data_IF_265298871963
#
_entry.id   IF_265298871963
#
_cell.length_a   1.000
_cell.length_b   1.000
_cell.length_c   1.000
_cell.angle_alpha   90.00
_cell.angle_beta   90.00
_cell.angle_gamma   90.00
#
_symmetry.space_group_name_H-M   'P 1'
#
loop_
_entity.id
_entity.type
_entity.pdbx_description
1 polymer ?
#
# COMPACT_ATOMS: atom_id res chain seq x y z
N UNK A 1 -13.19 -4.02 0.40
CA UNK A 1 -12.06 -4.59 1.18
C UNK A 1 -10.76 -4.00 1.45
N UNK A 2 -10.50 -3.92 2.61
CA UNK A 2 -9.61 -3.18 3.24
C UNK A 2 -8.48 -4.49 3.65
N UNK A 3 -7.10 -4.23 2.92
CA UNK A 3 -6.15 -5.27 3.34
C UNK A 3 -4.91 -5.02 3.70
N UNK A 4 -5.02 -3.60 3.93
CA UNK A 4 -4.02 -2.91 5.09
C UNK A 4 -4.05 -1.49 5.29
N UNK A 5 -3.67 -1.41 6.95
CA UNK A 5 -4.18 -0.33 7.72
C UNK A 5 -2.24 -0.30 8.15
N UNK A 6 -2.04 1.15 7.90
CA UNK A 6 -0.55 1.40 8.84
C UNK A 6 -0.23 2.82 8.72
N UNK A 7 0.74 3.37 9.42
CA UNK A 7 1.53 4.68 9.63
C UNK A 7 2.38 4.85 9.19
N UNK A 8 2.90 5.84 8.58
CA UNK A 8 3.94 6.20 8.57
C UNK A 8 4.06 7.99 8.39
N UNK A 9 4.93 8.16 9.58
CA UNK A 9 4.94 9.14 10.24
C UNK A 9 3.85 10.04 10.74
N UNK A 10 3.06 11.45 10.04
CA UNK A 10 1.94 11.58 10.82
C UNK A 10 1.16 11.18 9.85
N UNK A 11 0.98 10.07 9.07
CA UNK A 11 -0.21 9.75 8.39
C UNK A 11 -0.52 8.56 8.13
N UNK A 12 -1.86 8.36 7.78
CA UNK A 12 -2.81 7.01 8.26
C UNK A 12 -2.77 6.34 6.77
N UNK A 13 -2.53 5.70 6.05
CA UNK A 13 -3.54 4.36 5.01
C UNK A 13 -4.36 3.58 5.20
N UNK A 14 -5.03 3.56 4.00
CA UNK A 14 -6.25 2.35 4.41
C UNK A 14 -5.98 2.16 3.36
N UNK A 15 -5.27 0.68 2.75
CA UNK A 15 -5.06 0.34 1.33
C UNK A 15 -6.35 -0.79 1.23
N UNK A 16 -6.47 -1.01 -0.28
CA UNK A 16 -7.31 -1.73 -0.97
C UNK A 16 -7.10 -2.25 -2.59
N UNK A 17 -6.73 -3.51 -2.85
CA UNK A 17 -7.25 -3.66 -3.99
C UNK A 17 -7.75 -3.69 -4.71
N UNK A 18 -7.60 -3.63 -6.13
CA UNK A 18 -8.67 -3.25 -7.25
C UNK A 18 -8.61 -4.75 -7.78
N UNK A 19 -9.96 -5.55 -7.99
CA UNK A 19 -10.04 -6.46 -8.18
C UNK A 19 -9.85 -7.07 -9.76
N UNK A 20 -9.15 -6.20 -10.25
CA UNK A 20 -9.23 -6.73 -12.21
C UNK A 20 -7.65 -6.45 -12.44
N UNK A 21 -6.90 -6.22 -11.69
CA UNK A 21 -5.72 -6.17 -12.34
C UNK A 21 -4.66 -6.39 -11.57
N UNK A 22 -3.34 -7.16 -12.51
CA UNK A 22 -1.99 -7.97 -11.99
C UNK A 22 -1.99 -8.84 -12.12
N UNK A 23 -0.53 -9.33 -11.85
CA UNK A 23 -0.54 -10.89 -11.42
C UNK A 23 0.64 -10.90 -10.07
N UNK A 24 0.60 -12.03 -9.93
CA UNK A 24 1.45 -12.54 -8.64
C UNK A 24 2.64 -13.13 -8.18
N UNK A 25 3.34 -12.82 -7.71
CA UNK A 25 5.53 -12.76 -7.59
C UNK A 25 5.29 -13.80 -7.56
N UNK A 26 6.40 -13.97 -8.15
CA UNK A 26 7.49 -15.51 -8.29
C UNK A 26 8.14 -15.19 -7.20
N UNK A 27 9.03 -16.12 -7.61
CA UNK A 27 10.80 -16.11 -7.00
C UNK A 27 11.70 -15.09 -7.17
N UNK A 28 11.44 -14.98 -8.73
CA UNK A 28 12.39 -14.05 -9.97
C UNK A 28 11.90 -13.07 -9.95
N UNK A 29 10.34 -12.24 -9.93
CA UNK A 29 9.71 -11.14 -9.87
C UNK A 29 8.59 -10.95 -9.42
N UNK A 30 8.24 -9.52 -9.02
CA UNK A 30 7.68 -9.35 -8.23
C UNK A 30 6.26 -9.30 -9.12
N UNK A 31 5.19 -9.55 -8.22
CA UNK A 31 4.01 -9.33 -8.87
C UNK A 31 3.63 -7.54 -8.77
N UNK A 32 2.26 -7.23 -8.95
CA UNK A 32 2.02 -6.13 -9.72
C UNK A 32 0.41 -6.16 -8.80
N UNK A 33 -0.10 -4.65 -8.94
CA UNK A 33 -1.50 -4.92 -8.35
C UNK A 33 -1.51 -3.40 -8.49
N UNK A 34 -3.01 -3.08 -9.02
CA UNK A 34 -3.63 -1.76 -8.91
C UNK A 34 -4.18 -1.50 -7.12
N UNK A 35 -3.65 -0.55 -6.68
CA UNK A 35 -4.23 -0.53 -5.26
C UNK A 35 -5.18 0.67 -5.56
N UNK A 36 -5.89 1.06 -4.15
CA UNK A 36 -7.04 1.79 -4.08
C UNK A 36 -6.86 2.48 -2.71
N UNK A 37 -6.23 3.46 -2.30
CA UNK A 37 -6.24 3.82 -0.58
C UNK A 37 -6.93 5.12 -0.46
N UNK A 38 -6.85 5.27 0.58
CA UNK A 38 -6.68 6.58 1.47
C UNK A 38 -5.86 6.86 2.39
N UNK A 39 -5.85 8.62 2.66
CA UNK A 39 -4.75 9.17 2.96
C UNK A 39 -5.16 10.09 4.45
N UNK A 40 -4.69 9.79 5.82
CA UNK A 40 -5.80 10.61 6.72
C UNK A 40 -4.35 10.96 7.37
N UNK A 41 -3.98 12.74 7.28
CA UNK A 41 -3.07 13.32 7.64
C UNK A 41 -3.64 13.82 9.33
N UNK A 42 -2.55 13.76 9.93
CA UNK A 42 -3.13 14.08 11.61
C UNK A 42 -1.68 15.11 12.08
N UNK A 43 -2.23 16.16 12.64
CA UNK A 43 -1.43 17.21 13.53
C UNK A 43 -1.86 17.25 14.61
N UNK A 44 -1.03 17.32 15.60
CA UNK A 44 -1.61 16.91 17.11
C UNK A 44 -2.33 16.29 17.44
N UNK A 45 -2.41 14.91 16.92
CA UNK A 45 -3.30 13.71 17.15
C UNK A 45 -4.61 13.62 16.61
N UNK A 46 -5.24 14.53 16.15
CA UNK A 46 -6.36 15.18 15.50
C UNK A 46 -6.12 14.39 13.76
N UNK A 47 -7.19 14.06 12.92
CA UNK A 47 -7.57 14.14 11.49
C UNK A 47 -7.43 15.60 11.01
N UNK A 48 -6.42 15.88 10.33
CA UNK A 48 -6.53 17.33 9.57
C UNK A 48 -7.06 17.17 8.15
N UNK A 49 -6.78 15.95 7.23
CA UNK A 49 -7.06 16.12 5.41
C UNK A 49 -7.14 14.51 5.63
N UNK A 50 -8.22 14.61 4.88
CA UNK A 50 -8.34 13.26 4.56
C UNK A 50 -8.37 13.15 2.35
N UNK A 51 -7.44 12.58 2.08
CA UNK A 51 -7.93 12.13 0.70
C UNK A 51 -8.33 10.72 0.42
N UNK A 52 -9.15 10.70 -0.71
CA UNK A 52 -10.24 9.48 -1.17
C UNK A 52 -9.85 9.04 -2.02
N UNK A 53 -9.96 7.38 -2.19
CA UNK A 53 -9.82 6.98 -3.89
C UNK A 53 -8.71 7.61 -4.13
N UNK A 54 -7.36 7.25 -4.00
CA UNK A 54 -6.22 7.50 -4.25
C UNK A 54 -5.42 6.23 -5.25
N UNK A 55 -5.45 5.88 -6.16
CA UNK A 55 -5.25 4.84 -6.93
C UNK A 55 -3.67 5.15 -7.28
N UNK A 56 -3.18 3.80 -7.47
CA UNK A 56 -1.69 3.48 -7.86
C UNK A 56 -1.15 1.85 -8.30
N UNK A 57 -0.44 1.93 -9.19
CA UNK A 57 0.16 0.08 -9.45
C UNK A 57 0.95 0.00 -8.76
N UNK A 58 1.39 -0.98 -7.65
CA UNK A 58 1.93 -1.26 -6.94
C UNK A 58 3.20 -2.62 -7.49
N UNK A 59 3.85 -3.03 -6.72
CA UNK A 59 4.78 -4.21 -6.95
C UNK A 59 4.85 -4.98 -5.51
N UNK A 60 4.86 -6.31 -5.43
CA UNK A 60 4.79 -7.08 -4.21
C UNK A 60 5.69 -8.21 -4.62
N UNK A 61 6.75 -8.31 -3.57
CA UNK A 61 7.12 -9.90 -3.46
C UNK A 61 6.21 -11.59 -2.61
N UNK A 62 7.11 -12.18 -2.21
CA UNK A 62 6.70 -13.61 -1.56
C UNK A 62 6.45 -13.48 0.09
N UNK A 63 7.37 -12.43 0.08
CA UNK A 63 7.47 -12.00 1.77
C UNK A 63 6.33 -11.09 2.57
N UNK A 64 5.55 -10.74 1.28
CA UNK A 64 4.68 -9.43 1.09
C UNK A 64 5.39 -7.74 1.27
N UNK A 65 6.41 -8.08 1.00
CA UNK A 65 6.49 -6.46 0.91
C UNK A 65 6.31 -5.64 -0.09
N UNK A 66 5.79 -4.81 -0.15
CA UNK A 66 4.63 -3.80 -1.40
C UNK A 66 5.75 -3.09 -1.69
N UNK A 67 5.85 -2.40 -2.75
CA UNK A 67 6.73 -1.14 -3.25
C UNK A 67 5.92 -0.38 -4.46
N UNK A 68 6.02 0.63 -4.15
CA UNK A 68 5.33 1.94 -5.23
C UNK A 68 6.12 1.94 -6.52
N UNK A 69 7.62 1.66 -6.96
CA UNK A 69 7.99 1.09 -8.02
C UNK A 69 8.72 -0.15 -8.32
N UNK A 70 8.60 -0.48 -9.71
CA UNK A 70 9.22 -2.02 -9.94
C UNK A 70 10.26 -2.51 -9.29
N UNK A 71 11.43 -1.37 -9.13
CA UNK A 71 12.12 -1.89 -9.04
C UNK A 71 13.18 -0.77 -7.83
N UNK A 72 12.40 -0.70 -7.03
CA UNK A 72 12.21 0.36 -5.39
C UNK A 72 13.00 -0.64 -4.94
N UNK A 73 13.94 -0.29 -4.17
CA UNK A 73 14.21 -0.96 -3.02
C UNK A 73 13.86 -0.62 -1.31
N UNK A 74 12.95 0.15 -1.70
CA UNK A 74 12.22 1.03 -0.35
C UNK A 74 10.75 0.60 -0.71
N UNK A 75 10.69 -0.64 0.80
CA UNK A 75 9.72 -0.94 1.42
C UNK A 75 8.39 0.38 2.01
N UNK A 76 7.31 0.32 0.99
CA UNK A 76 6.16 0.80 1.54
C UNK A 76 5.79 0.52 2.57
N UNK A 77 5.15 -0.72 2.41
CA UNK A 77 4.68 -1.56 3.65
C UNK A 77 4.39 -3.04 3.69
N UNK A 78 4.37 -3.99 4.79
CA UNK A 78 4.56 -5.16 4.04
C UNK A 78 3.04 -5.63 4.60
N UNK A 79 2.59 -6.69 4.08
CA UNK A 79 1.03 -6.92 3.96
C UNK A 79 1.28 -8.23 5.15
N UNK A 80 1.97 -8.53 5.63
CA UNK A 80 1.80 -9.64 6.87
C UNK A 80 2.09 -9.05 8.05
N UNK A 81 2.40 -7.45 7.78
CA UNK A 81 2.56 -6.68 9.45
C UNK A 81 1.88 -5.67 9.13
N UNK A 82 0.89 -5.22 8.07
CA UNK A 82 -0.33 -4.05 8.55
C UNK A 82 -1.20 -4.88 8.72
N UNK A 83 -1.89 -4.40 9.72
CA UNK A 83 -3.44 -4.30 10.61
C UNK A 83 -4.19 -4.18 9.35
#
# INVERSE_FOLDING_TARGET
MTIANFEIGNKEFEVRFVSESGYPPTKNERGSSLVEYDVTTYKDNQPMIKKFNKKRRVYFDLEGNVYKDKQSNKVWFNLYKAS
#
